data_IF_554840990419
#
_entry.id   IF_554840990419
#
_cell.length_a   1.000
_cell.length_b   1.000
_cell.length_c   1.000
_cell.angle_alpha   90.00
_cell.angle_beta   90.00
_cell.angle_gamma   90.00
#
_symmetry.space_group_name_H-M   'P 1'
#
loop_
_entity.id
_entity.type
_entity.pdbx_description
1 polymer ?
#
# COMPACT_ATOMS: atom_id res chain seq x y z
N UNK A 1 26.37 -13.94 82.23
CA UNK A 1 25.90 -14.52 81.07
C UNK A 1 25.08 -14.13 80.50
N UNK A 2 25.17 -12.94 79.67
CA UNK A 2 24.28 -12.09 78.79
C UNK A 2 23.73 -13.14 77.56
N UNK A 3 22.47 -12.91 77.53
CA UNK A 3 21.58 -13.59 76.75
C UNK A 3 21.18 -12.36 75.75
N UNK A 4 21.49 -12.60 74.47
CA UNK A 4 21.66 -11.62 73.23
C UNK A 4 20.60 -11.36 72.74
N UNK A 5 19.20 -10.45 72.38
CA UNK A 5 18.55 -10.68 71.90
C UNK A 5 18.79 -9.71 70.45
N UNK A 6 18.78 -10.23 69.31
CA UNK A 6 18.88 -9.40 67.93
C UNK A 6 17.74 -8.76 67.91
N UNK A 7 17.58 -7.67 66.99
CA UNK A 7 16.42 -6.78 66.84
C UNK A 7 15.85 -7.49 65.43
N UNK A 8 14.54 -7.66 65.33
CA UNK A 8 13.52 -8.05 64.36
C UNK A 8 13.50 -7.29 63.60
N UNK A 9 13.89 -7.33 62.22
CA UNK A 9 14.17 -6.66 60.84
C UNK A 9 13.11 -6.93 60.52
N UNK A 10 11.83 -6.15 60.34
CA UNK A 10 10.44 -5.82 59.92
C UNK A 10 10.98 -5.09 58.42
N UNK A 11 11.81 -6.62 57.07
CA UNK A 11 11.15 -5.60 56.03
C UNK A 11 10.26 -6.32 55.31
N UNK A 12 9.14 -4.83 55.46
CA UNK A 12 8.21 -4.55 54.57
C UNK A 12 8.49 -4.37 53.07
N UNK A 13 7.99 -6.44 52.96
CA UNK A 13 7.81 -6.38 51.45
C UNK A 13 6.42 -5.43 50.73
N UNK A 14 6.94 -4.17 50.09
CA UNK A 14 6.11 -3.86 49.63
C UNK A 14 5.70 -4.93 48.30
N UNK A 15 5.11 -5.02 47.94
CA UNK A 15 4.24 -5.71 47.12
C UNK A 15 3.96 -4.39 46.36
N UNK A 16 4.87 -4.63 45.19
CA UNK A 16 4.24 -3.62 44.47
C UNK A 16 3.38 -4.26 43.23
N UNK A 17 1.96 -3.88 43.66
CA UNK A 17 1.24 -4.23 42.60
C UNK A 17 1.59 -3.90 41.30
N UNK A 18 1.50 -4.88 40.29
CA UNK A 18 1.93 -5.05 38.87
C UNK A 18 0.69 -3.83 38.25
N UNK A 19 1.46 -3.40 36.93
CA UNK A 19 0.20 -2.48 36.31
C UNK A 19 -0.89 -3.37 35.85
N UNK A 20 -1.81 -2.93 35.67
CA UNK A 20 -3.49 -3.92 35.45
C UNK A 20 -2.98 -2.94 33.84
N UNK A 21 -2.14 -4.02 33.23
CA UNK A 21 -1.91 -3.58 31.31
C UNK A 21 -3.59 -3.85 30.97
N UNK A 22 -4.30 -3.13 30.33
CA UNK A 22 -5.39 -3.54 29.52
C UNK A 22 -4.94 -4.05 27.91
N UNK A 23 -5.56 -5.22 27.55
CA UNK A 23 -5.47 -5.70 26.07
C UNK A 23 -6.75 -5.43 25.50
N UNK A 24 -6.78 -4.92 24.35
CA UNK A 24 -7.42 -4.37 23.65
C UNK A 24 -7.33 -5.90 22.65
N UNK A 25 -8.86 -6.59 21.98
CA UNK A 25 -8.57 -7.49 20.87
C UNK A 25 -8.08 -6.74 19.52
N UNK A 26 -8.53 -5.49 18.98
CA UNK A 26 -8.11 -4.90 17.80
C UNK A 26 -8.09 -3.32 17.90
N UNK A 27 -7.58 -2.16 16.86
CA UNK A 27 -7.59 -1.42 16.66
C UNK A 27 -7.46 -1.27 15.39
N UNK A 28 -8.20 -0.12 14.71
CA UNK A 28 -7.98 0.03 13.13
C UNK A 28 -8.25 1.34 12.25
N UNK A 29 -6.89 2.04 11.96
CA UNK A 29 -6.41 2.85 11.55
C UNK A 29 -6.65 3.31 9.79
N UNK A 30 -7.57 4.39 9.53
CA UNK A 30 -8.00 4.42 8.29
C UNK A 30 -6.99 5.63 8.10
N UNK A 31 -5.81 5.63 7.43
CA UNK A 31 -4.52 6.14 6.77
C UNK A 31 -4.35 6.71 5.61
N UNK A 32 -5.86 7.35 5.16
CA UNK A 32 -6.23 8.07 4.41
C UNK A 32 -7.47 8.38 4.07
N UNK A 33 -7.60 9.39 2.64
CA UNK A 33 -8.98 10.37 2.82
C UNK A 33 -9.62 9.46 1.20
N UNK A 34 -10.37 9.79 0.86
CA UNK A 34 -11.51 9.65 -0.15
C UNK A 34 -11.22 10.59 -1.50
N UNK A 35 -10.78 10.68 -2.58
CA UNK A 35 -10.94 11.55 -3.30
C UNK A 35 -11.66 11.16 -4.88
N UNK A 36 -12.71 12.38 -5.31
CA UNK A 36 -13.18 12.48 -6.34
C UNK A 36 -14.42 11.23 -6.06
N UNK A 37 -14.78 10.81 -7.04
CA UNK A 37 -15.41 9.23 -7.13
C UNK A 37 -15.23 7.86 -5.94
N UNK A 38 -14.13 8.29 -5.71
CA UNK A 38 -13.57 6.82 -4.64
C UNK A 38 -14.02 6.82 -3.33
N UNK A 39 -14.19 5.58 -3.18
CA UNK A 39 -14.93 5.27 -2.02
C UNK A 39 -14.52 4.14 -0.70
N UNK A 40 -12.99 4.26 -1.06
CA UNK A 40 -12.55 2.78 -0.90
C UNK A 40 -12.09 3.06 1.02
N UNK A 41 -11.95 4.35 1.28
CA UNK A 41 -11.39 4.50 3.00
C UNK A 41 -13.05 4.68 3.83
N UNK A 42 -14.24 5.17 3.04
CA UNK A 42 -15.40 5.65 3.61
C UNK A 42 -16.23 3.64 3.93
N UNK A 43 -15.75 2.94 2.40
CA UNK A 43 -16.48 1.57 2.82
C UNK A 43 -15.35 0.67 3.57
N UNK A 44 -14.68 1.14 3.88
CA UNK A 44 -13.22 0.07 4.55
C UNK A 44 -13.69 0.75 6.19
N UNK A 45 -14.00 1.72 6.64
CA UNK A 45 -14.50 2.39 7.89
C UNK A 45 -16.03 1.57 8.30
N UNK A 46 -16.84 1.71 6.74
CA UNK A 46 -18.21 0.55 7.26
C UNK A 46 -18.14 -0.57 7.62
N UNK A 47 -17.13 -1.20 6.83
CA UNK A 47 -16.96 -2.58 7.37
C UNK A 47 -16.39 -2.84 8.37
N UNK A 48 -15.40 -1.89 9.17
CA UNK A 48 -14.93 -2.39 10.31
C UNK A 48 -15.67 -2.29 11.12
N UNK A 49 -16.81 -0.55 11.62
CA UNK A 49 -17.97 -0.26 12.20
C UNK A 49 -18.96 -1.37 12.42
N UNK A 50 -19.13 -2.38 11.39
CA UNK A 50 -19.95 -3.35 11.87
C UNK A 50 -19.47 -4.40 12.34
N UNK A 51 -18.23 -4.44 12.24
CA UNK A 51 -17.45 -5.39 13.23
C UNK A 51 -17.38 -5.60 14.38
N UNK A 52 -18.04 -3.82 14.98
CA UNK A 52 -17.99 -3.47 16.47
C UNK A 52 -16.29 -2.83 16.48
N UNK A 53 -15.44 -3.47 15.98
CA UNK A 53 -13.66 -2.65 16.16
C UNK A 53 -13.69 -1.34 16.19
N UNK A 54 -12.74 -0.70 16.99
CA UNK A 54 -12.36 1.04 17.46
C UNK A 54 -11.63 0.93 16.05
N UNK A 55 -12.26 2.47 15.65
CA UNK A 55 -11.29 3.27 14.48
C UNK A 55 -10.82 4.08 15.12
N UNK A 56 -9.42 4.41 14.92
CA UNK A 56 -9.05 5.82 14.41
C UNK A 56 -9.04 6.74 12.87
N UNK A 57 -9.52 7.66 12.92
CA UNK A 57 -9.81 8.58 12.08
C UNK A 57 -8.68 9.40 12.02
N UNK A 58 -8.22 10.00 11.13
CA UNK A 58 -7.10 11.05 11.46
C UNK A 58 -5.58 11.01 11.40
N UNK A 59 -5.17 10.38 11.08
CA UNK A 59 -3.90 9.62 11.41
C UNK A 59 -3.07 8.96 10.16
N UNK A 60 -2.69 10.01 9.17
CA UNK A 60 -2.67 9.70 7.88
C UNK A 60 -0.72 9.16 7.44
N UNK A 61 -0.18 9.04 8.72
CA UNK A 61 1.33 8.54 8.57
C UNK A 61 1.86 7.78 9.38
N UNK A 62 2.89 7.19 9.07
CA UNK A 62 3.21 6.16 10.04
C UNK A 62 3.41 6.19 10.89
N UNK A 63 4.49 7.72 11.20
CA UNK A 63 4.63 8.33 12.66
C UNK A 63 3.50 8.90 13.47
N UNK A 64 2.61 9.34 12.93
CA UNK A 64 1.23 9.36 13.50
C UNK A 64 0.89 8.38 14.24
N UNK A 65 0.77 6.70 13.44
CA UNK A 65 0.32 6.01 13.55
C UNK A 65 1.27 5.12 15.31
N UNK A 66 2.52 5.27 14.33
CA UNK A 66 3.39 5.34 16.46
C UNK A 66 3.77 5.80 17.26
N UNK A 67 2.94 7.34 17.08
CA UNK A 67 3.09 8.05 18.22
C UNK A 67 1.73 7.47 18.93
N UNK A 68 0.56 7.42 18.21
CA UNK A 68 -0.36 6.67 18.98
C UNK A 68 -0.10 5.30 19.60
N UNK A 69 0.18 4.76 19.21
CA UNK A 69 0.71 2.99 19.54
C UNK A 69 1.19 3.45 20.87
N UNK A 70 2.11 4.33 20.94
CA UNK A 70 3.53 4.38 21.92
C UNK A 70 2.94 5.10 22.97
N UNK A 71 1.89 6.18 22.77
CA UNK A 71 1.02 6.92 23.85
C UNK A 71 -0.38 5.72 24.48
N UNK A 72 -0.69 4.80 23.74
CA UNK A 72 -1.03 3.85 24.47
C UNK A 72 -0.24 2.80 25.07
N UNK A 73 0.51 2.70 24.86
CA UNK A 73 1.66 1.98 25.67
C UNK A 73 1.86 2.87 26.28
N UNK A 74 2.23 3.67 26.91
CA UNK A 74 2.52 4.16 28.34
C UNK A 74 1.13 4.15 29.20
N UNK A 75 0.20 4.33 28.30
CA UNK A 75 -1.10 4.29 29.47
C UNK A 75 -1.46 2.54 29.57
N UNK A 76 -0.44 1.53 29.16
CA UNK A 76 -0.87 0.23 29.52
C UNK A 76 -1.80 -0.14 28.50
N UNK A 77 -2.04 0.46 27.80
CA UNK A 77 -3.24 -0.14 26.43
C UNK A 77 -1.95 -1.35 25.49
N UNK A 78 -2.77 -2.07 25.49
CA UNK A 78 -2.27 -3.34 24.02
C UNK A 78 -2.88 -3.49 23.54
N UNK A 79 -2.63 -3.76 22.14
CA UNK A 79 -3.55 -4.05 21.16
C UNK A 79 -3.27 -5.85 20.49
N UNK A 80 -3.63 -6.80 20.49
CA UNK A 80 -3.74 -8.05 19.72
C UNK A 80 -3.57 -8.29 17.93
N UNK A 81 -4.37 -7.30 17.61
CA UNK A 81 -4.67 -6.96 16.17
C UNK A 81 -4.01 -5.09 15.85
N UNK A 82 -3.37 -4.66 14.99
CA UNK A 82 -3.73 -3.46 14.41
C UNK A 82 -3.54 -3.80 12.98
N UNK A 83 -4.87 -2.89 12.07
CA UNK A 83 -5.05 -3.02 11.22
C UNK A 83 -4.71 -1.55 10.58
N UNK A 84 -4.10 -1.32 9.32
CA UNK A 84 -3.96 -0.30 9.21
C UNK A 84 -4.56 -0.52 7.26
N UNK A 85 -5.51 0.61 7.03
CA UNK A 85 -5.95 0.47 5.86
C UNK A 85 -4.80 1.88 4.89
N UNK A 86 -4.52 1.63 4.19
CA UNK A 86 -3.96 2.41 3.00
C UNK A 86 -4.25 2.17 2.23
N UNK A 87 -4.26 3.33 0.90
CA UNK A 87 -3.71 2.36 -0.93
C UNK A 87 -2.26 2.11 -0.72
N UNK A 88 -2.19 1.10 -1.70
CA UNK A 88 -1.17 1.06 -2.10
C UNK A 88 -1.02 0.60 -3.77
N UNK A 89 0.26 0.85 -4.25
CA UNK A 89 0.23 1.37 -6.22
C UNK A 89 1.22 0.35 -5.80
N UNK A 90 1.27 -1.16 -6.64
CA UNK A 90 2.47 -2.02 -6.97
C UNK A 90 4.00 -1.39 -7.31
N UNK A 91 3.48 -0.20 -7.84
CA UNK A 91 4.84 0.63 -8.57
C UNK A 91 5.15 1.12 -7.87
N UNK A 92 4.57 2.16 -6.80
CA UNK A 92 5.21 3.67 -6.59
C UNK A 92 4.64 3.87 -4.93
N UNK A 93 4.63 2.20 -4.48
CA UNK A 93 4.29 2.27 -2.93
C UNK A 93 3.48 2.29 -2.47
N UNK A 94 3.12 2.44 -1.05
CA UNK A 94 2.00 2.91 -0.07
C UNK A 94 1.79 4.50 -0.44
N UNK A 95 0.79 4.62 -0.58
CA UNK A 95 -0.15 6.05 -0.67
C UNK A 95 0.82 6.70 1.25
N UNK A 96 0.10 6.03 2.00
CA UNK A 96 0.78 6.74 3.62
C UNK A 96 2.26 6.90 3.41
N UNK A 97 2.20 7.98 3.98
CA UNK A 97 3.75 8.95 3.99
C UNK A 97 4.57 8.72 5.29
N UNK A 98 5.33 8.64 5.21
CA UNK A 98 6.62 8.96 6.29
C UNK A 98 6.12 9.97 7.50
N UNK A 99 5.61 11.12 7.01
CA UNK A 99 5.44 12.24 8.21
C UNK A 99 4.32 13.14 6.99
N UNK A 100 4.02 14.42 7.76
CA UNK A 100 2.84 15.35 7.28
C UNK A 100 4.10 15.99 5.87
N UNK A 101 3.26 16.19 4.64
CA UNK A 101 4.11 16.32 3.60
C UNK A 101 5.53 15.58 2.95
N UNK A 102 5.71 14.38 3.72
CA UNK A 102 6.81 13.64 3.62
C UNK A 102 6.87 13.05 2.28
N UNK A 103 7.73 12.39 2.43
CA UNK A 103 7.75 11.07 1.34
C UNK A 103 6.71 9.75 1.16
N UNK A 104 6.37 9.52 0.39
CA UNK A 104 5.41 8.04 -0.01
C UNK A 104 5.98 6.38 0.75
N UNK A 105 5.77 5.59 1.17
CA UNK A 105 6.23 4.80 1.75
C UNK A 105 6.97 3.76 0.92
N UNK A 106 8.02 3.67 0.58
CA UNK A 106 8.59 2.81 0.12
C UNK A 106 9.72 1.93 0.71
N UNK A 107 10.94 1.02 0.21
CA UNK A 107 11.92 0.24 0.99
C UNK A 107 12.82 1.81 1.21
N UNK A 108 12.79 2.07 0.23
CA UNK A 108 14.03 3.33 0.23
C UNK A 108 13.71 4.29 1.12
N UNK A 109 12.50 4.81 0.98
CA UNK A 109 11.85 6.17 2.29
C UNK A 109 12.03 5.70 3.51
N UNK A 110 11.73 4.31 3.88
CA UNK A 110 11.61 3.93 4.95
C UNK A 110 12.99 3.66 5.56
N UNK A 111 13.93 3.22 5.04
CA UNK A 111 15.47 2.79 5.39
C UNK A 111 16.23 4.21 5.51
N UNK A 112 15.87 4.96 4.72
CA UNK A 112 16.53 6.86 4.61
C UNK A 112 15.75 7.34 5.94
N UNK A 113 14.19 7.39 6.07
CA UNK A 113 14.23 7.84 7.56
C UNK A 113 14.13 6.89 8.82
N UNK A 114 14.38 5.62 9.02
CA UNK A 114 14.78 5.10 10.02
C UNK A 114 16.28 5.60 10.70
N UNK A 115 17.20 5.95 9.52
CA UNK A 115 18.64 6.11 9.72
C UNK A 115 18.94 7.73 9.82
N UNK A 116 18.20 8.12 9.57
CA UNK A 116 17.66 9.87 9.82
C UNK A 116 16.85 10.25 10.89
N UNK A 117 16.65 9.25 11.59
CA UNK A 117 15.59 9.38 12.73
C UNK A 117 14.14 10.51 12.62
N UNK A 118 13.92 10.08 11.15
CA UNK A 118 12.70 10.48 10.76
C UNK A 118 11.51 9.75 11.17
N UNK A 119 11.50 8.93 11.70
CA UNK A 119 10.81 8.09 12.32
C UNK A 119 10.77 7.36 14.08
N UNK A 120 9.79 7.93 14.54
CA UNK A 120 9.27 7.79 15.91
C UNK A 120 10.01 6.18 16.27
N UNK A 121 10.89 6.15 17.38
CA UNK A 121 10.83 4.59 17.64
C UNK A 121 9.32 3.65 18.27
N UNK A 122 9.22 2.91 17.75
CA UNK A 122 8.13 2.11 18.48
C UNK A 122 8.96 1.63 20.21
N UNK A 123 8.30 1.19 21.26
CA UNK A 123 9.11 0.89 22.13
C UNK A 123 8.33 -1.17 21.73
N UNK A 124 9.58 -1.81 21.62
CA UNK A 124 8.76 -3.17 21.65
C UNK A 124 8.29 -3.91 22.77
N UNK A 125 8.35 -3.15 23.83
CA UNK A 125 7.29 -3.58 24.94
C UNK A 125 6.13 -3.63 24.60
N UNK A 126 5.49 -2.72 23.81
CA UNK A 126 4.06 -2.47 23.63
C UNK A 126 3.56 -2.88 22.42
N UNK A 127 4.74 -3.56 21.61
CA UNK A 127 4.18 -4.38 20.07
C UNK A 127 4.82 -5.83 19.75
N UNK A 128 5.29 -6.02 21.39
CA UNK A 128 5.96 -7.72 21.16
C UNK A 128 5.47 -8.60 21.61
N UNK A 129 3.97 -8.37 20.75
CA UNK A 129 2.86 -10.02 20.58
C UNK A 129 1.42 -9.33 19.72
N UNK A 130 2.07 -8.43 18.79
CA UNK A 130 0.56 -7.61 18.28
C UNK A 130 0.89 -8.10 16.21
N UNK A 131 0.25 -8.40 16.17
CA UNK A 131 -0.30 -8.34 15.05
C UNK A 131 -0.30 -7.22 13.88
N UNK A 132 0.12 -7.00 12.91
CA UNK A 132 -0.28 -5.71 12.25
C UNK A 132 -0.30 -6.56 10.86
N UNK A 133 -1.82 -5.94 9.90
CA UNK A 133 -2.21 -6.27 9.31
C UNK A 133 -2.54 -4.73 8.39
N UNK A 134 -2.32 -4.97 7.04
CA UNK A 134 -2.32 -3.53 6.45
C UNK A 134 -3.44 -4.67 5.13
N UNK A 135 -4.21 -3.70 5.16
CA UNK A 135 -5.60 -3.66 3.95
C UNK A 135 -4.59 -2.83 2.74
N UNK A 136 -4.14 -3.19 2.11
CA UNK A 136 -3.13 -2.00 1.19
C UNK A 136 -2.91 -2.82 -0.34
N UNK A 137 -3.49 -2.59 -0.88
CA UNK A 137 -3.46 -3.62 -2.53
C UNK A 137 -2.55 -3.67 -3.13
N UNK A 138 -2.18 -5.22 -3.33
CA UNK A 138 -0.75 -5.61 -3.61
C UNK A 138 0.37 -5.70 -3.11
N UNK A 139 0.65 -4.97 -1.54
CA UNK A 139 1.30 -4.92 -0.54
C UNK A 139 2.20 -6.01 -0.19
N UNK A 140 1.54 -7.60 -0.28
CA UNK A 140 2.23 -8.88 -0.20
C UNK A 140 2.80 -9.70 -0.82
N UNK A 141 2.85 -8.85 -2.20
CA UNK A 141 3.84 -8.71 -3.10
C UNK A 141 5.68 -8.81 -2.78
N UNK A 142 5.38 -7.33 -2.22
CA UNK A 142 6.49 -6.41 -1.94
C UNK A 142 6.78 -7.17 -0.89
N UNK A 143 7.24 -8.49 -0.57
CA UNK A 143 8.38 -8.58 0.71
C UNK A 143 9.48 -8.07 1.29
N UNK A 144 10.01 -7.22 0.53
CA UNK A 144 10.78 -6.63 0.88
C UNK A 144 10.50 -5.14 1.83
N UNK A 145 9.51 -4.37 1.58
CA UNK A 145 8.62 -3.83 2.11
C UNK A 145 8.19 -4.09 3.32
N UNK A 146 7.64 -5.44 3.07
CA UNK A 146 6.83 -5.82 4.61
C UNK A 146 8.29 -5.85 5.35
N UNK A 147 9.06 -6.79 5.13
CA UNK A 147 10.14 -6.77 5.90
C UNK A 147 10.17 -4.92 6.57
N UNK A 148 10.47 -4.28 5.93
CA UNK A 148 11.02 -3.01 6.34
C UNK A 148 9.56 -2.61 7.22
N UNK A 149 8.67 -2.71 6.73
CA UNK A 149 7.08 -2.49 7.78
C UNK A 149 7.15 -3.09 9.35
N UNK A 150 7.47 -4.30 9.02
CA UNK A 150 7.71 -5.60 10.56
C UNK A 150 8.85 -4.66 11.05
N UNK A 151 9.90 -4.19 10.91
CA UNK A 151 11.36 -3.62 11.30
C UNK A 151 10.74 -2.10 11.78
N UNK A 152 10.11 -1.05 11.77
CA UNK A 152 9.61 -0.69 12.26
C UNK A 152 8.29 -0.22 12.95
N UNK A 153 7.31 -1.12 12.88
CA UNK A 153 6.73 -1.79 14.25
C UNK A 153 7.39 -2.34 15.01
N UNK A 154 8.57 -2.65 14.55
CA UNK A 154 8.75 -3.62 15.61
C UNK A 154 8.40 -5.08 16.18
N UNK A 155 7.20 -5.42 15.39
CA UNK A 155 6.34 -6.20 15.44
C UNK A 155 6.70 -7.79 14.74
N UNK A 156 6.28 -8.70 15.83
CA UNK A 156 6.17 -10.07 15.78
C UNK A 156 5.57 -10.89 14.35
N UNK A 157 4.34 -10.37 13.69
CA UNK A 157 4.01 -10.42 12.53
C UNK A 157 3.83 -9.18 12.26
N UNK A 158 3.74 -9.40 10.53
CA UNK A 158 3.32 -8.15 9.45
C UNK A 158 2.29 -8.86 8.62
N UNK A 159 1.06 -8.64 8.34
CA UNK A 159 0.17 -9.41 7.06
C UNK A 159 -0.11 -8.57 5.81
N UNK A 160 0.15 -9.25 5.06
CA UNK A 160 -0.53 -8.17 3.71
C UNK A 160 -0.72 -9.07 2.64
N UNK A 161 -1.98 -8.56 2.25
CA UNK A 161 -2.72 -9.59 0.78
C UNK A 161 -1.67 -9.07 -0.39
N UNK A 162 -1.50 -10.22 -1.10
CA UNK A 162 -0.62 -9.82 -2.44
C UNK A 162 -2.40 -9.03 -3.86
N UNK A 163 -3.23 -9.09 -2.89
CA UNK A 163 -4.52 -9.16 -3.78
C UNK A 163 -5.00 -7.52 -3.30
N UNK A 164 -5.85 -7.34 -4.72
CA UNK A 164 -6.79 -6.18 -4.32
C UNK A 164 -7.44 -5.90 -3.33
N UNK A 165 -7.62 -4.98 -1.94
CA UNK A 165 -8.84 -5.12 -1.07
C UNK A 165 -10.33 -4.46 -1.82
N UNK A 166 -11.13 -4.87 -2.34
CA UNK A 166 -12.58 -4.39 -2.35
C UNK A 166 -13.10 -4.28 -0.96
N UNK A 167 -13.91 -2.71 -1.23
CA UNK A 167 -14.27 -2.67 -0.03
C UNK A 167 -15.78 -2.08 -0.90
N UNK A 168 -17.42 -2.12 0.19
CA UNK A 168 -18.25 -2.11 -0.41
C UNK A 168 -18.49 -2.67 -1.54
N UNK A 169 -18.18 -3.68 -2.07
CA UNK A 169 -18.73 -4.85 -3.34
C UNK A 169 -19.78 -5.10 -3.49
N UNK A 170 -20.75 -5.52 -4.47
CA UNK A 170 -22.48 -5.15 -4.67
C UNK A 170 -22.35 -6.53 -3.82
N UNK A 171 -22.40 -7.18 -3.96
CA UNK A 171 -22.07 -8.84 -3.74
C UNK A 171 -21.91 -9.23 -2.54
N UNK A 172 -20.70 -8.01 -1.55
CA UNK A 172 -20.06 -8.48 -0.36
C UNK A 172 -19.39 -7.27 -0.22
N UNK A 173 -19.55 -7.15 1.34
CA UNK A 173 -18.91 -6.11 1.99
C UNK A 173 -17.53 -5.69 2.01
N UNK A 174 -16.95 -6.83 1.73
CA UNK A 174 -15.26 -6.78 1.84
C UNK A 174 -15.24 -8.36 1.04
N UNK A 175 -13.86 -8.52 -0.42
CA UNK A 175 -13.18 -9.24 -0.55
C UNK A 175 -11.57 -8.88 -1.40
N UNK A 176 -11.35 -10.20 -1.53
CA UNK A 176 -10.03 -9.76 -2.50
C UNK A 176 -10.28 -10.53 -3.76
N UNK A 177 -9.63 -9.32 -5.10
CA UNK A 177 -9.36 -9.20 -6.18
C UNK A 177 -8.24 -9.38 -6.68
N UNK A 178 -8.30 -10.50 -7.77
CA UNK A 178 -6.74 -10.80 -8.14
C UNK A 178 -6.41 -9.82 -9.26
N UNK A 179 -5.85 -8.63 -9.38
CA UNK A 179 -5.26 -7.20 -10.56
C UNK A 179 -4.86 -8.43 -11.61
N UNK A 180 -5.13 -7.62 -12.54
CA UNK A 180 -4.49 -8.36 -13.87
C UNK A 180 -4.28 -6.35 -14.90
N UNK A 181 -3.13 -5.92 -15.28
CA UNK A 181 -2.44 -5.28 -15.88
C UNK A 181 -2.22 -4.80 -17.03
N UNK A 182 -3.13 -3.82 -18.08
CA UNK A 182 -2.49 -3.83 -19.30
C UNK A 182 -2.14 -2.07 -19.50
N UNK A 183 -1.50 -1.35 -20.60
CA UNK A 183 -0.62 -0.40 -20.29
C UNK A 183 -1.23 0.40 -21.87
N UNK A 184 -1.43 1.40 -22.08
CA UNK A 184 -1.41 2.05 -23.68
C UNK A 184 -0.99 3.46 -23.66
N UNK A 185 -0.67 4.52 -24.43
CA UNK A 185 -0.35 5.90 -23.90
C UNK A 185 -1.49 6.29 -23.84
N UNK A 186 -1.51 7.34 -23.05
CA UNK A 186 -2.72 8.20 -22.55
C UNK A 186 -3.80 8.98 -24.12
N UNK A 187 -5.16 8.39 -23.50
CA UNK A 187 -5.60 8.93 -24.51
C UNK A 187 -5.39 8.28 -26.20
N UNK A 188 -4.03 6.98 -26.56
CA UNK A 188 -4.46 6.42 -27.27
C UNK A 188 -4.79 5.10 -27.47
N UNK A 189 -5.85 5.12 -26.78
CA UNK A 189 -6.38 3.41 -26.71
C UNK A 189 -7.17 2.82 -27.85
N UNK A 190 -6.41 1.72 -28.38
CA UNK A 190 -6.66 0.82 -29.27
C UNK A 190 -7.95 -0.07 -29.71
N UNK A 191 -9.02 0.75 -28.31
CA UNK A 191 -10.50 -0.11 -28.03
C UNK A 191 -10.23 -1.57 -27.48
N UNK A 192 -11.72 -2.09 -26.71
CA UNK A 192 -11.36 -3.12 -25.97
C UNK A 192 -11.14 -4.00 -26.62
N UNK A 193 -11.32 -4.10 -28.42
CA UNK A 193 -11.33 -5.86 -28.65
C UNK A 193 -9.60 -5.95 -28.86
N UNK A 194 -8.96 -5.15 -29.40
CA UNK A 194 -7.31 -4.98 -29.37
C UNK A 194 -6.65 -5.15 -27.78
N UNK A 195 -7.30 -4.45 -27.09
CA UNK A 195 -6.58 -4.88 -25.52
C UNK A 195 -7.01 -6.21 -24.85
N UNK A 196 -8.15 -6.66 -25.52
CA UNK A 196 -8.61 -7.96 -25.05
C UNK A 196 -7.68 -9.17 -25.59
N UNK A 197 -7.15 -8.81 -26.82
CA UNK A 197 -6.33 -9.61 -27.22
C UNK A 197 -4.76 -9.74 -26.85
N UNK A 198 -4.14 -8.43 -25.99
CA UNK A 198 -3.09 -8.25 -25.95
C UNK A 198 -3.14 -8.84 -24.08
N UNK A 199 -3.96 -8.52 -23.32
CA UNK A 199 -4.36 -9.35 -22.12
C UNK A 199 -4.49 -10.67 -22.49
N UNK A 200 -4.96 -11.73 -22.98
CA UNK A 200 -4.82 -12.98 -23.88
C UNK A 200 -3.18 -13.50 -24.17
N UNK A 201 -2.82 -12.44 -24.44
CA UNK A 201 -1.41 -13.29 -24.71
C UNK A 201 0.01 -12.72 -23.88
N UNK A 202 -0.93 -11.78 -22.94
CA UNK A 202 0.28 -11.64 -21.50
C UNK A 202 -0.20 -12.37 -20.60
N UNK A 203 -1.71 -13.20 -20.72
CA UNK A 203 -2.48 -13.69 -19.62
C UNK A 203 -2.68 -15.56 -20.09
N UNK A 204 -2.04 -15.76 -20.48
CA UNK A 204 -2.62 -16.94 -21.57
C UNK A 204 -3.42 -18.37 -20.70
N UNK A 205 -2.54 -18.23 -19.14
CA UNK A 205 -3.03 -19.07 -18.42
C UNK A 205 -4.60 -18.74 -17.83
N UNK A 206 -4.99 -17.61 -17.87
CA UNK A 206 -6.08 -16.86 -17.06
C UNK A 206 -7.09 -17.08 -18.01
N UNK A 207 -8.21 -17.56 -17.64
CA UNK A 207 -9.51 -18.64 -17.84
C UNK A 207 -10.49 -16.59 -17.59
N UNK A 208 -10.56 -15.85 -18.26
CA UNK A 208 -11.45 -13.66 -18.05
C UNK A 208 -11.74 -14.21 -19.28
N UNK A 209 -13.05 -13.97 -19.69
CA UNK A 209 -13.42 -12.84 -21.08
C UNK A 209 -13.16 -11.81 -20.69
N UNK A 210 -11.62 -11.19 -21.58
CA UNK A 210 -11.16 -9.98 -21.08
C UNK A 210 -12.10 -9.18 -22.27
N UNK A 211 -12.26 -9.74 -23.00
CA UNK A 211 -13.84 -8.27 -23.97
C UNK A 211 -14.79 -7.54 -22.85
N UNK A 212 -15.29 -9.08 -22.51
CA UNK A 212 -16.16 -8.55 -21.72
C UNK A 212 -15.84 -7.23 -19.98
N UNK A 213 -14.80 -8.04 -19.64
CA UNK A 213 -14.25 -7.67 -18.41
C UNK A 213 -13.38 -6.09 -18.55
N UNK A 214 -13.46 -6.15 -19.71
CA UNK A 214 -12.68 -4.41 -20.03
C UNK A 214 -13.45 -3.50 -20.63
N UNK A 215 -14.96 -3.89 -20.85
CA UNK A 215 -15.78 -3.15 -21.09
C UNK A 215 -17.01 -3.21 -19.51
N UNK A 216 -16.82 -3.68 -18.54
CA UNK A 216 -17.53 -3.85 -17.60
C UNK A 216 -16.51 -2.83 -16.99
N UNK A 217 -17.23 -1.33 -15.58
CA UNK A 217 -16.39 -0.77 -15.19
C UNK A 217 -16.72 -1.43 -13.97
N UNK A 218 -17.30 -1.88 -12.88
CA UNK A 218 -17.64 -2.16 -11.89
C UNK A 218 -18.02 -3.26 -11.35
N UNK A 219 -18.47 -4.06 -10.33
CA UNK A 219 -18.81 -4.85 -10.32
C UNK A 219 -20.55 -5.45 -11.10
N UNK A 220 -20.55 -6.07 -11.63
CA UNK A 220 -22.21 -5.85 -12.83
C UNK A 220 -23.11 -7.57 -12.08
N UNK A 221 -22.15 -8.51 -11.93
CA UNK A 221 -22.79 -9.59 -11.52
C UNK A 221 -21.55 -10.71 -10.70
N UNK A 222 -22.13 -11.05 -10.00
CA UNK A 222 -21.45 -12.14 -8.54
C UNK A 222 -20.07 -13.10 -9.47
N UNK A 223 -18.79 -12.37 -9.13
CA UNK A 223 -18.09 -13.32 -9.39
C UNK A 223 -17.15 -12.80 -10.56
N UNK A 224 -17.23 -12.08 -11.53
CA UNK A 224 -17.53 -11.41 -12.72
C UNK A 224 -15.99 -10.34 -12.86
N UNK A 225 -15.05 -10.73 -13.52
CA UNK A 225 -14.12 -9.45 -13.65
C UNK A 225 -14.49 -8.06 -14.20
N UNK A 226 -14.00 -7.28 -13.63
CA UNK A 226 -14.26 -5.66 -14.11
C UNK A 226 -13.46 -5.29 -14.38
N UNK A 227 -12.82 -4.05 -15.22
CA UNK A 227 -12.19 -2.86 -14.93
C UNK A 227 -12.12 -2.06 -14.72
N UNK A 228 -11.08 -1.20 -14.29
CA UNK A 228 -11.16 0.74 -13.76
C UNK A 228 -9.79 1.12 -14.61
N UNK A 229 -9.76 2.39 -14.88
CA UNK A 229 -8.73 2.66 -15.05
C UNK A 229 -7.92 4.11 -14.32
N UNK A 230 -6.84 4.41 -14.78
CA UNK A 230 -5.97 5.50 -13.99
C UNK A 230 -4.76 5.61 -14.49
N UNK A 231 -4.08 6.32 -14.69
CA UNK A 231 -3.12 7.18 -15.28
C UNK A 231 -1.76 7.20 -13.92
N UNK A 232 -0.81 6.81 -14.68
CA UNK A 232 0.57 7.08 -14.05
C UNK A 232 1.43 8.27 -14.87
N UNK A 233 1.63 9.52 -14.58
CA UNK A 233 2.39 10.37 -15.06
C UNK A 233 3.93 10.19 -14.81
N UNK A 234 4.88 10.36 -15.39
CA UNK A 234 6.13 10.92 -14.65
C UNK A 234 6.56 11.83 -15.47
N UNK A 235 7.55 12.46 -15.20
CA UNK A 235 8.09 14.39 -14.90
C UNK A 235 8.85 14.46 -14.68
N UNK A 236 10.34 14.98 -15.64
CA UNK A 236 11.23 15.47 -15.26
C UNK A 236 11.22 16.92 -15.86
N UNK A 237 12.64 18.26 -14.92
CA UNK A 237 12.96 19.18 -15.52
C UNK A 237 14.35 19.33 -15.52
N UNK A 238 14.72 20.17 -16.22
CA UNK A 238 16.07 19.96 -16.80
C UNK A 238 16.44 21.74 -16.71
N UNK A 239 16.62 22.20 -15.76
CA UNK A 239 17.22 23.94 -16.05
C UNK A 239 18.94 23.58 -16.67
N UNK A 240 18.70 24.42 -17.95
CA UNK A 240 20.63 24.78 -18.24
C UNK A 240 20.90 26.26 -18.39
N UNK A 241 22.31 26.04 -17.99
CA UNK A 241 22.78 27.86 -17.92
C UNK A 241 22.45 28.25 -19.28
N UNK A 242 22.61 27.18 -20.39
CA UNK A 242 22.48 28.46 -21.87
C UNK A 242 21.50 27.44 -22.80
N UNK A 243 20.89 28.06 -23.13
CA UNK A 243 19.47 27.14 -23.84
C UNK A 243 20.10 26.26 -25.00
N UNK A 244 21.35 26.80 -25.85
CA UNK A 244 21.88 25.65 -26.68
C UNK A 244 22.46 24.70 -26.58
N UNK A 245 22.36 24.11 -25.13
CA UNK A 245 23.00 22.97 -24.45
C UNK A 245 21.52 22.14 -24.41
N UNK A 246 20.45 22.87 -24.62
CA UNK A 246 19.63 21.90 -24.69
C UNK A 246 19.29 21.12 -25.45
N UNK A 247 18.97 19.86 -25.64
CA UNK A 247 18.82 18.64 -26.06
C UNK A 247 17.35 19.01 -27.23
N UNK A 248 17.41 18.68 -28.55
CA UNK A 248 16.23 19.18 -29.48
C UNK A 248 14.99 17.80 -29.15
N UNK A 249 14.64 17.64 -28.38
CA UNK A 249 13.28 16.25 -28.36
C UNK A 249 12.12 16.89 -29.28
N UNK A 250 12.39 16.56 -30.39
CA UNK A 250 11.25 16.96 -31.89
C UNK A 250 10.26 16.10 -31.59
N UNK A 251 10.30 14.56 -31.36
CA UNK A 251 9.34 13.40 -31.60
C UNK A 251 9.55 12.51 -30.56
N UNK A 252 8.25 11.61 -31.06
CA UNK A 252 8.55 10.58 -29.18
C UNK A 252 9.67 9.49 -29.30
N UNK A 253 10.29 8.99 -30.11
CA UNK A 253 11.33 8.57 -30.71
C UNK A 253 12.97 9.35 -29.82
N UNK A 254 12.78 10.65 -30.64
CA UNK A 254 13.85 11.24 -29.85
C UNK A 254 13.75 11.92 -28.14
N UNK A 255 12.17 11.68 -27.53
CA UNK A 255 12.44 11.69 -26.03
C UNK A 255 12.68 10.20 -25.16
N UNK A 256 12.24 9.31 -26.08
CA UNK A 256 12.13 8.16 -25.57
C UNK A 256 14.20 7.84 -26.01
N UNK A 257 14.54 7.91 -26.45
CA UNK A 257 15.91 7.80 -27.18
C UNK A 257 16.73 8.33 -25.30
N UNK A 258 16.24 9.93 -25.44
CA UNK A 258 16.75 10.55 -24.58
C UNK A 258 16.84 10.10 -23.11
N UNK A 259 15.31 9.44 -22.63
CA UNK A 259 15.07 8.99 -21.16
C UNK A 259 15.71 7.65 -20.99
N UNK A 260 15.94 7.09 -22.17
CA UNK A 260 16.34 5.53 -21.82
C UNK A 260 17.58 5.71 -21.60
N UNK A 261 19.22 6.78 -21.64
CA UNK A 261 19.93 7.06 -21.93
C UNK A 261 20.47 7.86 -20.44
N UNK A 262 19.27 7.95 -19.78
CA UNK A 262 19.89 8.61 -18.49
C UNK A 262 19.58 7.33 -17.43
N UNK A 263 20.83 7.31 -16.79
CA UNK A 263 20.66 6.15 -15.49
C UNK A 263 19.34 6.61 -14.55
N UNK A 264 18.88 7.89 -14.27
CA UNK A 264 17.87 8.39 -13.38
C UNK A 264 16.67 8.03 -13.89
N UNK A 265 16.62 8.15 -15.29
CA UNK A 265 15.62 8.20 -15.80
C UNK A 265 14.83 6.80 -15.72
N UNK A 266 15.99 5.68 -16.42
CA UNK A 266 16.18 4.81 -16.89
C UNK A 266 15.43 4.08 -15.66
N UNK A 267 16.14 4.13 -14.39
CA UNK A 267 15.62 3.17 -13.06
C UNK A 267 14.70 3.86 -12.88
N UNK A 268 13.52 4.64 -13.10
CA UNK A 268 12.34 5.08 -12.54
C UNK A 268 11.62 4.12 -13.61
N UNK A 269 11.65 4.15 -14.98
CA UNK A 269 10.80 3.33 -15.61
C UNK A 269 11.25 1.73 -15.34
N UNK A 270 12.37 1.44 -14.72
CA UNK A 270 12.28 0.00 -14.73
C UNK A 270 11.47 -0.57 -13.51
N UNK A 271 11.55 0.51 -12.47
CA UNK A 271 10.73 0.61 -10.84
C UNK A 271 9.32 0.60 -11.19
N UNK A 272 9.09 1.29 -12.21
CA UNK A 272 7.23 1.09 -13.42
C UNK A 272 7.09 -0.38 -13.73
N UNK A 273 8.06 -1.05 -14.22
CA UNK A 273 7.79 -2.13 -14.96
C UNK A 273 7.25 -1.87 -16.15
N UNK A 274 6.92 -0.84 -16.56
CA UNK A 274 5.78 -0.26 -17.25
C UNK A 274 6.68 0.30 -19.20
N UNK A 275 6.62 -0.78 -20.55
CA UNK A 275 7.29 -0.66 -21.21
C UNK A 275 7.46 1.02 -21.37
N UNK A 276 8.44 1.83 -22.01
CA UNK A 276 8.56 2.97 -22.62
C UNK A 276 8.01 3.48 -23.61
N UNK A 277 7.80 2.42 -24.38
CA UNK A 277 6.85 2.71 -25.55
C UNK A 277 5.18 3.48 -25.06
N UNK A 278 4.43 2.41 -24.05
CA UNK A 278 3.48 2.44 -23.47
C UNK A 278 3.34 3.45 -22.90
N UNK A 279 4.11 4.84 -22.55
CA UNK A 279 3.49 6.02 -22.49
C UNK A 279 3.42 7.09 -23.65
N UNK A 280 3.16 7.79 -23.61
CA UNK A 280 2.29 8.91 -24.55
C UNK A 280 3.67 10.58 -23.81
N UNK A 281 4.76 10.61 -24.62
CA UNK A 281 5.78 11.36 -24.33
C UNK A 281 5.62 12.90 -24.82
N UNK A 282 5.53 13.62 -24.18
CA UNK A 282 5.42 15.19 -24.34
C UNK A 282 7.16 15.63 -24.09
N UNK A 283 7.65 16.88 -24.58
CA UNK A 283 8.83 18.17 -24.05
C UNK A 283 8.01 19.07 -24.50
N UNK A 284 8.15 19.87 -23.39
CA UNK A 284 8.21 21.36 -23.60
C UNK A 284 9.38 22.43 -22.86
N UNK A 285 9.63 23.45 -23.71
CA UNK A 285 10.97 24.38 -23.14
C UNK A 285 9.87 25.47 -22.72
N UNK A 286 10.35 26.18 -21.24
CA UNK A 286 10.19 27.27 -20.61
C UNK A 286 11.44 27.91 -19.85
N UNK A 287 11.46 29.05 -21.04
CA UNK A 287 13.00 29.74 -20.98
C UNK A 287 14.23 28.66 -20.57
N UNK A 288 14.95 28.67 -19.91
CA UNK A 288 16.10 27.74 -19.68
C UNK A 288 15.86 26.24 -19.58
N UNK A 289 14.49 25.96 -18.97
CA UNK A 289 14.04 24.51 -18.31
C UNK A 289 13.50 23.78 -19.70
N UNK A 290 13.63 22.66 -19.45
CA UNK A 290 13.51 21.59 -20.42
C UNK A 290 12.35 20.67 -19.36
N UNK A 291 11.18 20.70 -19.87
CA UNK A 291 10.11 19.83 -19.41
C UNK A 291 10.40 18.86 -19.98
N UNK A 292 10.10 17.19 -19.36
CA UNK A 292 9.48 16.31 -20.26
C UNK A 292 8.79 15.42 -19.05
N UNK A 293 7.56 15.37 -20.03
CA UNK A 293 6.47 14.16 -19.52
C UNK A 293 6.14 13.12 -19.89
N UNK A 294 5.81 12.20 -19.64
CA UNK A 294 5.05 10.85 -20.29
C UNK A 294 4.10 10.70 -19.29
N UNK A 295 2.87 10.00 -20.17
CA UNK A 295 1.64 9.65 -19.34
C UNK A 295 1.15 8.26 -19.99
N UNK A 296 0.84 7.27 -19.28
CA UNK A 296 0.84 6.45 -19.27
C UNK A 296 -1.04 5.78 -18.77
N UNK A 297 -1.56 5.44 -19.38
CA UNK A 297 -3.09 4.69 -18.49
C UNK A 297 -3.11 3.06 -18.29
N UNK A 298 -3.09 3.09 -17.06
CA UNK A 298 -3.33 1.84 -16.81
C UNK A 298 -4.70 1.28 -16.82
N UNK A 299 -4.53 -0.20 -17.32
CA UNK A 299 -6.04 -0.61 -17.40
C UNK A 299 -5.91 -1.81 -16.34
N UNK A 300 -6.95 -1.69 -14.85
CA UNK A 300 -6.45 -2.70 -14.09
C UNK A 300 -8.06 -3.43 -14.07
N UNK A 301 -7.73 -4.82 -14.61
CA UNK A 301 -9.02 -5.84 -14.28
C UNK A 301 -8.70 -6.68 -13.04
N UNK A 302 -9.89 -6.31 -12.45
CA UNK A 302 -9.57 -7.21 -10.97
C UNK A 302 -10.78 -8.68 -11.40
N UNK A 303 -10.24 -9.25 -10.98
CA UNK A 303 -10.89 -10.63 -11.00
C UNK A 303 -11.19 -11.04 -9.62
N UNK A 304 -12.03 -11.20 -8.75
CA UNK A 304 -12.74 -12.07 -7.57
C UNK A 304 -12.35 -12.98 -7.32
N UNK A 305 -11.66 -13.21 -5.92
CA UNK A 305 -11.19 -14.64 -5.62
C UNK A 305 -12.43 -15.28 -5.03
N UNK A 306 -12.57 -16.04 -5.58
CA UNK A 306 -13.84 -17.22 -5.31
C UNK A 306 -13.38 -18.41 -4.41
N UNK A 307 -14.46 -18.88 -3.19
CA UNK A 307 -14.02 -20.24 -2.97
C UNK A 307 -14.24 -21.96 -4.35
N UNK A 308 -13.08 -22.13 -3.51
CA UNK A 308 -12.46 -23.45 -4.41
C UNK A 308 -13.56 -24.37 -4.72
N UNK A 309 -14.70 -24.35 -3.69
CA UNK A 309 -15.39 -25.89 -3.58
C UNK A 309 -16.53 -25.45 -4.47
N UNK A 310 -16.79 -24.31 -5.18
CA UNK A 310 -18.05 -24.58 -5.49
C UNK A 310 -19.16 -23.60 -5.72
N UNK A 311 -19.16 -23.09 -4.37
CA UNK A 311 -20.07 -22.70 -3.77
C UNK A 311 -19.98 -20.83 -4.30
N UNK A 312 -21.29 -20.35 -5.39
CA UNK A 312 -21.12 -19.02 -5.50
C UNK A 312 -21.03 -17.77 -4.69
N UNK A 313 -19.90 -18.00 -3.71
CA UNK A 313 -19.34 -17.06 -2.80
C UNK A 313 -18.14 -16.48 -2.86
N UNK A 314 -17.68 -15.68 -2.79
CA UNK A 314 -16.06 -14.74 -2.85
C UNK A 314 -15.66 -16.20 -1.31
N UNK A 315 -14.47 -15.58 -1.80
CA UNK A 315 -13.28 -16.58 -0.47
C UNK A 315 -13.20 -15.28 0.82
N UNK A 316 -13.30 -16.31 1.68
CA UNK A 316 -13.61 -15.49 3.14
C UNK A 316 -12.09 -15.07 2.77
N UNK A 317 -11.81 -13.91 3.55
CA UNK A 317 -10.77 -13.03 4.17
C UNK A 317 -10.24 -13.28 5.48
N UNK A 318 -9.75 -14.13 5.45
CA UNK A 318 -9.16 -14.93 6.17
C UNK A 318 -7.51 -14.04 6.45
N UNK A 319 -6.77 -13.60 7.89
CA UNK A 319 -5.78 -13.32 7.19
C UNK A 319 -4.28 -14.09 8.22
N UNK A 320 -5.27 -15.20 8.37
CA UNK A 320 -4.21 -16.22 8.86
C UNK A 320 -4.14 -17.43 7.25
N UNK A 321 -4.96 -16.74 6.03
CA UNK A 321 -4.56 -17.90 5.31
C UNK A 321 -3.61 -17.33 4.45
N UNK A 322 -2.38 -18.59 4.47
CA UNK A 322 -1.44 -18.09 3.50
C UNK A 322 -1.48 -18.04 2.24
N UNK A 323 -2.15 -18.74 1.74
CA UNK A 323 -2.84 -18.51 -0.02
C UNK A 323 -3.44 -16.70 -0.38
N UNK A 324 -3.87 -16.38 1.28
CA UNK A 324 -4.36 -15.36 0.60
C UNK A 324 -3.09 -13.74 1.04
N UNK A 325 -2.95 -14.09 2.01
CA UNK A 325 -2.01 -13.14 2.78
C UNK A 325 -0.36 -13.93 2.70
N UNK A 326 0.56 -12.81 2.49
CA UNK A 326 1.67 -12.54 3.10
C UNK A 326 2.03 -12.66 4.26
N UNK A 327 2.83 -13.08 5.32
CA UNK A 327 3.25 -13.11 6.49
C UNK A 327 4.12 -13.18 6.59
N UNK A 328 4.66 -12.53 7.35
CA UNK A 328 6.17 -11.96 7.97
C UNK A 328 6.45 -12.52 9.08
#
# INVERSE_FOLDING_TARGET
>A
MLGGKKPFSQQSETALALPNISIQESIVFIAGFDESDNTYYSNAKQYFQKQEMPIEEGLHTINEIIAYINNAGENQVRFKEIHVVSHSNAWLGMSMRIKENGERITVKSLEYAVKEYNIESICKEYTGNTKIIFHSCGLGENKALLTELKHVFKADQVSASPYFNVFGGKYAEHYLAKPYYGFYPTAESKGPAFLSQEFRENYPNVHIDWLTALTTRQESSFGEAYSFKFNIPVEWEFTFDNSNDMPKLADKEAIMDWVSESPEMAEVLFALQIPIEKFRWRSSVNGNTLIIKGKTTVLCVLAPILQSNGANEYQNVSVEDRSLYQIL
#
